data_IF_068646498553
#
_entry.id   IF_068646498553
#
_cell.length_a   1.000
_cell.length_b   1.000
_cell.length_c   1.000
_cell.angle_alpha   90.00
_cell.angle_beta   90.00
_cell.angle_gamma   90.00
#
_symmetry.space_group_name_H-M   'P 1'
#
loop_
_entity.id
_entity.type
_entity.pdbx_description
1 polymer ?
#
# COMPACT_ATOMS: atom_id res chain seq x y z
N UNK A 1 -23.53 -15.58 31.16
CA UNK A 1 -22.11 -16.62 30.84
C UNK A 1 -22.45 -16.73 28.96
N UNK A 2 -22.03 -15.91 28.52
CA UNK A 2 -21.95 -16.48 26.45
C UNK A 2 -20.99 -15.19 26.12
N UNK A 3 -19.74 -15.62 25.78
CA UNK A 3 -18.85 -15.29 24.37
C UNK A 3 -18.41 -13.63 24.22
N UNK A 4 -17.18 -13.48 24.92
CA UNK A 4 -16.09 -12.68 24.26
C UNK A 4 -16.05 -13.23 22.98
N UNK A 5 -16.49 -11.79 22.11
CA UNK A 5 -16.58 -11.42 21.21
C UNK A 5 -15.00 -10.98 20.80
N UNK A 6 -14.23 -11.90 20.48
CA UNK A 6 -12.64 -11.86 20.42
C UNK A 6 -12.72 -11.60 19.06
N UNK A 7 -13.12 -10.62 18.63
CA UNK A 7 -12.47 -9.84 17.15
C UNK A 7 -11.22 -9.50 17.44
N UNK A 8 -10.30 -10.12 16.48
CA UNK A 8 -8.93 -9.78 16.40
C UNK A 8 -9.52 -8.19 15.85
N UNK A 9 -8.68 -7.37 16.83
CA UNK A 9 -8.44 -6.04 16.09
C UNK A 9 -7.47 -6.38 15.10
N UNK A 10 -7.76 -6.61 13.67
CA UNK A 10 -7.22 -6.15 12.62
C UNK A 10 -6.14 -4.87 12.70
N UNK A 11 -5.24 -5.13 12.71
CA UNK A 11 -4.67 -3.57 12.93
C UNK A 11 -4.35 -3.25 11.73
N UNK A 12 -5.80 -2.00 11.36
CA UNK A 12 -5.99 -1.85 10.37
C UNK A 12 -5.33 -0.36 10.16
N UNK A 13 -4.86 0.23 9.17
CA UNK A 13 -3.81 1.39 8.95
C UNK A 13 -4.72 2.16 7.65
N UNK A 14 -5.00 3.45 8.02
CA UNK A 14 -5.62 4.40 6.66
C UNK A 14 -4.71 4.90 6.33
N UNK A 15 -4.04 4.61 4.98
CA UNK A 15 -3.28 5.27 3.70
C UNK A 15 -3.67 5.96 2.67
N UNK A 16 -2.94 6.33 2.24
CA UNK A 16 -2.94 7.62 0.85
C UNK A 16 -2.39 6.33 -0.53
N UNK A 17 -3.20 6.02 -1.47
CA UNK A 17 -2.43 5.46 -2.15
C UNK A 17 -3.18 5.77 -3.40
N UNK A 18 -2.13 4.99 -4.62
CA UNK A 18 -2.26 6.21 -5.86
C UNK A 18 -0.78 4.74 -6.57
N UNK A 19 -1.11 4.97 -7.88
CA UNK A 19 -0.22 4.29 -8.72
C UNK A 19 0.74 5.44 -10.01
N UNK A 20 1.32 4.46 -10.63
CA UNK A 20 2.33 4.99 -11.48
C UNK A 20 2.23 4.03 -12.66
N UNK A 21 1.58 4.84 -13.68
CA UNK A 21 1.46 4.30 -14.76
C UNK A 21 2.88 3.86 -15.49
N UNK A 22 3.74 2.57 -15.42
CA UNK A 22 4.83 2.82 -15.95
C UNK A 22 4.73 1.39 -17.23
N UNK A 23 3.57 0.88 -17.84
CA UNK A 23 3.55 -0.15 -18.49
C UNK A 23 3.97 0.16 -20.13
N UNK A 24 4.42 2.04 -20.24
CA UNK A 24 5.06 2.23 -21.16
C UNK A 24 6.21 3.51 -21.03
N UNK A 25 7.66 2.48 -21.24
CA UNK A 25 9.02 3.18 -21.03
C UNK A 25 9.60 4.35 -21.62
N UNK A 26 7.71 4.60 -22.93
CA UNK A 26 8.18 5.58 -23.70
C UNK A 26 7.56 6.59 -22.96
N UNK A 27 6.77 6.72 -22.50
CA UNK A 27 5.92 7.59 -21.66
C UNK A 27 6.35 7.77 -20.48
N UNK A 28 7.01 9.32 -20.31
CA UNK A 28 7.26 9.62 -18.71
C UNK A 28 6.18 9.69 -18.35
N UNK A 29 5.18 8.84 -17.75
CA UNK A 29 4.03 8.62 -16.69
C UNK A 29 4.66 8.94 -15.60
N UNK A 30 5.46 9.89 -15.11
CA UNK A 30 6.17 10.54 -13.78
C UNK A 30 4.51 10.58 -12.90
N UNK A 31 3.43 11.05 -13.86
CA UNK A 31 1.91 11.07 -12.68
C UNK A 31 1.72 10.11 -12.16
N UNK A 32 1.69 10.41 -10.72
CA UNK A 32 0.99 9.79 -9.96
C UNK A 32 -0.84 9.48 -10.25
N UNK A 33 -1.27 8.73 -10.73
CA UNK A 33 -3.01 8.60 -10.94
C UNK A 33 -3.45 7.52 -9.74
N UNK A 34 -4.82 8.04 -9.71
CA UNK A 34 -5.22 9.22 -9.69
C UNK A 34 -4.88 10.48 -9.09
N UNK A 35 -4.62 11.86 -9.87
CA UNK A 35 -4.37 12.54 -9.14
C UNK A 35 -4.42 13.16 -8.18
N UNK A 36 -5.84 12.50 -6.99
CA UNK A 36 -6.14 12.60 -5.97
C UNK A 36 -5.63 11.11 -5.11
N UNK A 37 -4.57 10.93 -4.17
CA UNK A 37 -5.12 9.86 -3.38
C UNK A 37 -6.17 9.33 -3.19
N UNK A 38 -6.31 7.80 -3.02
CA UNK A 38 -7.43 7.46 -3.06
C UNK A 38 -7.09 6.43 -1.52
N UNK A 39 -8.10 7.08 -0.80
CA UNK A 39 -8.23 6.22 0.66
C UNK A 39 -7.78 4.70 1.12
N UNK A 40 -7.12 3.90 1.33
CA UNK A 40 -6.95 2.55 1.38
C UNK A 40 -7.04 2.26 2.48
N UNK A 41 -7.80 1.18 3.47
CA UNK A 41 -7.24 0.30 5.05
C UNK A 41 -6.57 -0.51 4.61
N UNK A 42 -5.30 -0.67 5.24
CA UNK A 42 -4.38 -1.76 4.92
C UNK A 42 -4.20 -2.59 6.11
N UNK A 43 -4.29 -3.53 6.14
CA UNK A 43 -4.08 -4.50 7.43
C UNK A 43 -3.09 -4.82 7.40
N UNK A 44 -1.98 -4.58 8.57
CA UNK A 44 -1.28 -4.63 9.47
C UNK A 44 -0.49 -5.80 9.29
N UNK A 45 -1.52 -7.06 9.76
CA UNK A 45 -1.12 -8.14 9.98
C UNK A 45 -1.38 -9.26 8.38
N UNK A 46 -1.46 -8.79 7.46
CA UNK A 46 -2.05 -10.00 6.27
C UNK A 46 -0.80 -9.30 5.13
N UNK A 47 -0.59 -10.06 4.51
CA UNK A 47 0.52 -10.01 3.69
C UNK A 47 0.40 -9.23 2.56
N UNK A 48 1.55 -8.16 2.19
CA UNK A 48 1.03 -7.37 0.96
C UNK A 48 0.62 -7.61 -0.16
N UNK A 49 1.18 -8.78 -0.84
CA UNK A 49 0.58 -9.49 -2.10
C UNK A 49 -0.36 -10.10 -2.13
N UNK A 50 -1.52 -10.16 -0.87
CA UNK A 50 -2.38 -10.54 -1.11
C UNK A 50 -3.95 -9.46 -1.11
N UNK A 51 -3.02 -8.29 -0.49
CA UNK A 51 -4.10 -7.08 -0.53
C UNK A 51 -3.99 -6.28 -2.01
N UNK A 52 -2.94 -6.91 -2.85
CA UNK A 52 -2.28 -6.30 -4.17
C UNK A 52 -3.64 -6.24 -5.02
N UNK A 53 -4.45 -7.17 -5.05
CA UNK A 53 -5.42 -7.65 -5.97
C UNK A 53 -6.85 -6.43 -5.98
N UNK A 54 -7.06 -6.31 -4.10
CA UNK A 54 -7.78 -4.97 -4.24
C UNK A 54 -7.36 -3.99 -4.24
N UNK A 55 -5.89 -3.76 -4.07
CA UNK A 55 -5.69 -2.39 -4.48
C UNK A 55 -5.58 -1.73 -5.59
N UNK A 56 -5.83 -3.00 -6.63
CA UNK A 56 -5.40 -2.66 -7.97
C UNK A 56 -6.77 -2.44 -8.36
N UNK A 57 -7.82 -2.94 -8.14
CA UNK A 57 -9.25 -2.52 -8.37
C UNK A 57 -9.50 -1.91 -7.32
N UNK A 58 -8.98 -0.99 -6.49
CA UNK A 58 -9.81 0.18 -5.77
C UNK A 58 -9.11 1.21 -6.49
N UNK A 59 -7.38 1.38 -7.27
CA UNK A 59 -7.17 2.12 -8.09
C UNK A 59 -7.69 2.54 -9.71
N UNK A 60 -8.28 1.19 -9.82
CA UNK A 60 -8.40 0.89 -11.23
C UNK A 60 -7.46 1.13 -12.18
N UNK A 61 -6.09 0.33 -11.55
CA UNK A 61 -5.10 0.39 -12.47
C UNK A 61 -5.01 -0.52 -12.98
N UNK A 62 -4.21 -0.43 -14.36
CA UNK A 62 -4.25 -1.30 -15.55
C UNK A 62 -3.28 -2.37 -15.54
N UNK A 63 -2.37 -2.21 -14.04
CA UNK A 63 -1.60 -3.66 -13.93
C UNK A 63 -2.01 -4.71 -14.01
N UNK A 64 -1.58 -5.72 -13.95
CA UNK A 64 -1.70 -6.74 -13.27
C UNK A 64 -1.03 -7.08 -11.96
N UNK A 65 -1.89 -7.72 -10.89
CA UNK A 65 -1.51 -8.12 -9.76
C UNK A 65 -0.05 -8.47 -9.07
N UNK A 66 0.36 -9.53 -10.17
CA UNK A 66 1.55 -9.83 -10.00
C UNK A 66 2.67 -9.37 -10.92
N UNK A 67 2.57 -8.15 -11.16
CA UNK A 67 3.40 -7.41 -12.12
C UNK A 67 3.05 -5.81 -11.24
N UNK A 68 2.63 -5.58 -10.09
CA UNK A 68 2.36 -4.22 -9.84
C UNK A 68 3.35 -4.58 -8.20
N UNK A 69 4.23 -3.33 -7.83
CA UNK A 69 4.89 -3.27 -6.29
C UNK A 69 4.13 -2.13 -5.40
N UNK A 70 4.44 -2.25 -4.38
CA UNK A 70 3.92 -0.69 -3.28
C UNK A 70 5.32 -0.45 -3.17
N UNK A 71 5.15 1.07 -3.05
CA UNK A 71 5.97 1.70 -2.56
C UNK A 71 5.60 2.78 -1.45
N UNK A 72 6.53 2.82 -0.39
CA UNK A 72 5.97 3.71 0.51
C UNK A 72 6.86 5.20 0.40
N UNK A 73 5.95 5.98 0.13
CA UNK A 73 6.65 7.24 -0.57
C UNK A 73 6.46 7.97 0.90
N UNK A 74 7.75 8.75 0.87
CA UNK A 74 7.62 9.81 2.58
C UNK A 74 7.06 11.13 1.97
N UNK A 75 6.17 11.66 2.55
CA UNK A 75 5.80 12.95 2.27
C UNK A 75 6.52 13.96 2.14
N UNK A 76 7.40 13.92 2.78
CA UNK A 76 8.36 15.41 3.46
C UNK A 76 9.29 15.26 2.90
N UNK A 77 10.12 14.30 2.39
CA UNK A 77 11.65 14.58 1.61
C UNK A 77 11.36 13.66 0.44
N UNK A 78 12.31 14.40 -0.84
CA UNK A 78 11.92 13.89 -2.39
C UNK A 78 12.92 12.72 -2.73
N UNK A 79 13.03 11.86 -1.57
CA UNK A 79 13.37 10.50 -1.19
C UNK A 79 12.82 9.88 -2.23
N UNK A 80 13.27 8.95 -3.09
CA UNK A 80 12.81 7.75 -3.43
C UNK A 80 12.24 6.38 -2.09
N UNK A 81 10.69 6.82 -1.88
CA UNK A 81 10.61 5.30 -1.26
C UNK A 81 10.76 4.34 -0.91
N UNK A 82 10.68 3.45 0.02
CA UNK A 82 11.56 2.01 0.06
C UNK A 82 10.15 1.03 -0.81
N UNK A 83 10.25 -0.01 -1.00
CA UNK A 83 9.13 -0.93 -1.55
C UNK A 83 8.86 -1.63 -0.85
N UNK A 84 7.84 -2.28 -0.65
CA UNK A 84 7.18 -3.24 0.34
C UNK A 84 7.12 -4.69 0.20
N UNK A 85 7.67 -5.29 0.29
CA UNK A 85 7.74 -6.84 0.53
C UNK A 85 6.53 -7.85 0.33
N UNK A 86 6.16 -7.98 -1.11
CA UNK A 86 4.86 -8.44 -1.30
C UNK A 86 4.69 -10.22 -0.28
N UNK A 87 5.91 -10.79 0.35
CA UNK A 87 5.70 -12.00 0.99
C UNK A 87 5.74 -11.58 2.36
N UNK A 88 5.27 -10.66 2.61
CA UNK A 88 5.31 -10.20 4.39
C UNK A 88 4.26 -9.12 4.57
N UNK A 89 3.67 -9.07 5.94
CA UNK A 89 2.41 -7.86 6.19
C UNK A 89 3.67 -7.18 6.77
N UNK A 90 2.50 -5.98 6.78
CA UNK A 90 3.45 -4.96 7.21
C UNK A 90 4.05 -5.01 8.80
N UNK A 91 3.15 -5.60 9.74
CA UNK A 91 3.65 -5.43 11.32
C UNK A 91 5.31 -6.71 11.03
N UNK A 92 5.67 -7.19 9.74
CA UNK A 92 6.79 -8.32 9.69
C UNK A 92 8.02 -7.02 9.37
N UNK A 93 7.67 -5.50 8.48
CA UNK A 93 8.16 -4.70 8.34
C UNK A 93 8.16 -3.66 9.20
N UNK A 94 9.05 -3.56 10.00
CA UNK A 94 8.78 -2.09 11.17
C UNK A 94 9.10 -0.90 10.85
N UNK A 95 10.61 -1.00 9.81
CA UNK A 95 11.14 -0.18 9.28
C UNK A 95 10.12 0.70 8.18
N UNK A 96 9.59 -0.11 7.62
CA UNK A 96 8.65 0.69 6.37
C UNK A 96 7.11 1.20 7.33
N UNK A 97 6.58 0.33 8.62
CA UNK A 97 5.31 0.96 9.57
C UNK A 97 5.93 1.99 9.98
N UNK A 98 7.34 2.28 10.47
CA UNK A 98 7.63 3.65 11.06
C UNK A 98 7.41 4.60 10.39
N UNK A 99 8.33 4.45 9.12
CA UNK A 99 7.85 5.43 7.82
C UNK A 99 6.63 5.74 7.34
N UNK A 100 5.31 4.96 7.57
CA UNK A 100 4.04 4.96 7.46
C UNK A 100 3.60 5.83 8.04
N UNK A 101 4.03 5.54 9.84
CA UNK A 101 3.11 5.91 10.75
C UNK A 101 4.05 7.72 11.00
N UNK A 102 5.13 7.62 10.52
CA UNK A 102 5.77 8.92 10.40
C UNK A 102 5.48 9.96 9.35
N UNK A 103 4.76 9.81 8.65
CA UNK A 103 3.96 10.42 7.48
C UNK A 103 2.67 11.04 8.24
N UNK A 104 2.19 10.15 8.93
CA UNK A 104 0.62 10.66 9.51
C UNK A 104 0.76 11.79 10.49
#
# INVERSE_FOLDING_TARGET
ISSVKMGDEEEVMDVRIQFINDLDPFVSTSDRQPMLPLKYSLVLSQAIGEQMPDIIRKLRAPHKPGDAQLQVSPSATGDLGSYLDSDLSILEQPDELDVLRGDM
#
